data_IF_277846478703
#
_entry.id   IF_277846478703
#
_cell.length_a   1.000
_cell.length_b   1.000
_cell.length_c   1.000
_cell.angle_alpha   90.00
_cell.angle_beta   90.00
_cell.angle_gamma   90.00
#
_symmetry.space_group_name_H-M   'P 1'
#
loop_
_entity.id
_entity.type
_entity.pdbx_description
1 polymer ?
#
# COMPACT_ATOMS: atom_id res chain seq x y z
N UNK A 1 -13.77 7.45 23.47
CA UNK A 1 -13.70 8.53 22.86
C UNK A 1 -11.62 8.16 22.34
N UNK A 2 -11.36 6.81 22.08
CA UNK A 2 -10.44 6.93 21.21
C UNK A 2 -9.94 7.94 20.27
N UNK A 3 -9.02 9.08 20.84
CA UNK A 3 -8.62 9.95 19.45
C UNK A 3 -7.54 9.31 18.52
N UNK A 4 -7.74 8.14 17.90
CA UNK A 4 -6.35 7.85 17.26
C UNK A 4 -6.17 9.07 16.04
N UNK A 5 -4.67 9.96 16.32
CA UNK A 5 -4.46 10.59 15.52
C UNK A 5 -4.00 9.86 13.99
N UNK A 6 -4.30 10.22 13.12
CA UNK A 6 -4.39 9.91 11.43
C UNK A 6 -2.77 10.08 11.61
N UNK A 7 -2.31 9.14 10.88
CA UNK A 7 -0.95 9.03 10.78
C UNK A 7 -0.25 9.48 9.60
N UNK A 8 0.92 10.07 9.47
CA UNK A 8 1.40 10.43 8.05
C UNK A 8 1.04 9.10 6.71
N UNK A 9 1.17 9.79 5.57
CA UNK A 9 1.17 8.29 4.54
C UNK A 9 2.32 7.42 4.28
N UNK A 10 3.22 8.38 4.40
CA UNK A 10 4.92 7.65 4.53
C UNK A 10 4.96 6.68 5.27
N UNK A 11 3.74 5.93 6.74
CA UNK A 11 3.58 5.02 7.07
C UNK A 11 3.06 3.66 6.83
N UNK A 12 2.34 4.69 5.74
CA UNK A 12 1.19 3.04 5.27
C UNK A 12 1.29 2.66 3.94
N UNK A 13 1.83 0.93 4.43
CA UNK A 13 2.55 -0.19 2.99
C UNK A 13 1.19 -0.35 2.59
N UNK A 14 1.43 -0.77 1.11
CA UNK A 14 2.53 -0.33 0.39
C UNK A 14 2.47 1.10 -0.16
N UNK A 15 2.22 2.34 0.03
CA UNK A 15 1.86 2.99 -0.53
C UNK A 15 3.28 3.84 -1.27
N UNK A 16 3.67 4.38 -2.32
CA UNK A 16 4.55 5.11 -2.62
C UNK A 16 5.72 5.75 -1.32
N UNK A 17 4.80 6.29 -0.75
CA UNK A 17 5.66 6.97 0.19
C UNK A 17 6.49 6.67 1.03
N UNK A 18 5.55 5.32 1.67
CA UNK A 18 6.18 4.73 2.57
C UNK A 18 7.38 3.69 1.81
N UNK A 19 7.55 3.54 0.68
CA UNK A 19 8.66 3.12 -0.27
C UNK A 19 10.06 4.14 -0.13
N UNK A 20 9.69 5.21 -0.81
CA UNK A 20 10.32 6.55 -0.10
C UNK A 20 11.19 7.08 1.27
N UNK A 21 10.35 6.49 2.37
CA UNK A 21 10.87 6.50 3.85
C UNK A 21 11.39 4.86 3.63
N UNK A 22 11.20 3.87 3.29
CA UNK A 22 11.78 2.65 3.33
C UNK A 22 13.58 2.87 2.88
N UNK A 23 13.31 3.47 1.36
CA UNK A 23 14.70 3.97 0.67
C UNK A 23 15.67 4.55 1.73
N UNK A 24 14.80 5.92 2.58
CA UNK A 24 15.54 6.67 3.50
C UNK A 24 16.24 5.56 5.19
N UNK A 25 14.84 4.89 5.16
CA UNK A 25 16.27 3.82 6.49
C UNK A 25 16.86 2.97 5.58
N UNK A 26 16.80 2.84 4.94
CA UNK A 26 17.73 1.68 3.91
C UNK A 26 19.64 2.60 4.13
N UNK A 27 19.31 3.69 3.56
CA UNK A 27 20.23 4.41 3.45
C UNK A 27 21.19 4.65 4.61
N UNK A 28 20.21 4.73 5.69
CA UNK A 28 20.53 5.17 7.28
C UNK A 28 21.06 3.99 8.08
N UNK A 29 20.71 2.64 7.49
CA UNK A 29 21.42 1.45 7.65
C UNK A 29 22.96 1.17 7.88
N UNK A 30 23.95 1.34 8.86
CA UNK A 30 25.28 1.08 8.48
C UNK A 30 25.37 -0.27 8.39
N UNK A 31 24.58 -1.20 8.75
CA UNK A 31 24.63 -3.09 8.86
C UNK A 31 24.67 -3.19 7.08
N UNK A 32 23.53 -2.61 6.63
CA UNK A 32 22.80 -2.78 5.43
C UNK A 32 24.31 -2.30 4.22
N UNK A 33 24.97 -1.42 4.60
CA UNK A 33 25.80 -0.64 4.00
C UNK A 33 26.90 -1.70 3.47
N UNK A 34 27.55 -1.98 5.50
CA UNK A 34 28.69 -3.06 5.51
C UNK A 34 28.59 -4.38 4.38
N UNK A 35 27.15 -4.73 4.39
CA UNK A 35 26.59 -6.04 4.28
C UNK A 35 26.34 -6.28 2.74
N UNK A 36 26.07 -5.03 1.79
CA UNK A 36 25.66 -4.80 0.34
C UNK A 36 27.05 -4.08 -0.48
N UNK A 37 28.05 -4.25 0.26
CA UNK A 37 29.27 -3.82 0.09
C UNK A 37 29.92 -4.59 -1.74
N UNK A 38 29.80 -3.90 -2.72
CA UNK A 38 29.74 -4.60 -3.83
C UNK A 38 28.78 -5.02 -4.73
N UNK A 39 27.35 -5.08 -3.89
CA UNK A 39 26.05 -5.52 -4.76
C UNK A 39 25.69 -4.57 -5.87
N UNK A 40 25.42 -4.93 -6.80
CA UNK A 40 25.00 -4.11 -8.34
C UNK A 40 26.23 -3.43 -8.90
N UNK A 41 27.37 -3.94 -8.39
CA UNK A 41 28.59 -3.14 -8.48
C UNK A 41 29.18 -4.33 -10.30
N UNK A 42 28.82 -5.03 -10.10
CA UNK A 42 29.20 -6.02 -11.59
C UNK A 42 28.19 -6.83 -12.08
N UNK A 43 26.44 -6.38 -11.93
CA UNK A 43 25.69 -6.57 -12.40
C UNK A 43 24.83 -5.80 -12.23
N UNK A 44 23.20 -6.27 -12.62
CA UNK A 44 22.28 -5.26 -11.96
C UNK A 44 21.72 -5.79 -10.74
N UNK A 45 21.93 -5.00 -9.99
CA UNK A 45 21.36 -5.10 -8.25
C UNK A 45 20.14 -4.55 -8.20
N UNK A 46 19.39 -4.22 -8.91
CA UNK A 46 18.02 -3.57 -9.00
C UNK A 46 17.14 -4.44 -8.47
N UNK A 47 15.88 -4.46 -7.84
CA UNK A 47 14.91 -5.35 -7.70
C UNK A 47 13.57 -4.52 -8.02
N UNK A 48 13.12 -5.59 -8.56
CA UNK A 48 11.32 -5.59 -8.19
C UNK A 48 10.90 -6.38 -6.84
N UNK A 49 10.09 -5.72 -6.31
CA UNK A 49 8.91 -6.50 -5.60
C UNK A 49 7.70 -6.35 -6.20
N UNK A 50 7.42 -7.97 -6.25
CA UNK A 50 6.25 -8.00 -6.76
C UNK A 50 4.76 -8.48 -5.31
N UNK A 51 4.40 -7.62 -5.57
CA UNK A 51 3.24 -8.16 -4.29
C UNK A 51 1.89 -8.09 -5.23
N UNK A 52 1.14 -9.62 -5.01
CA UNK A 52 0.52 -10.17 -6.10
C UNK A 52 -0.96 -10.34 -4.68
N UNK A 53 -1.79 -10.75 -5.08
CA UNK A 53 -3.11 -10.41 -4.20
C UNK A 53 -3.34 -9.47 -2.90
N UNK A 54 -3.30 -8.28 -3.87
CA UNK A 54 -3.50 -6.71 -3.21
C UNK A 54 -5.56 -7.11 -2.62
N UNK A 55 -5.77 -7.35 -1.29
CA UNK A 55 -7.19 -7.63 -1.17
C UNK A 55 -8.31 -6.32 -1.57
N UNK A 56 -8.33 -5.88 -2.44
CA UNK A 56 -9.25 -4.37 -2.85
C UNK A 56 -10.67 -5.04 -3.11
N UNK A 57 -10.77 -6.33 -3.97
CA UNK A 57 -12.45 -6.68 -3.63
C UNK A 57 -12.68 -6.95 -2.49
N UNK A 58 -12.11 -7.65 -1.37
CA UNK A 58 -12.64 -8.03 -0.02
C UNK A 58 -12.66 -7.22 1.06
N UNK A 59 -11.81 -5.98 0.82
CA UNK A 59 -12.03 -5.04 1.95
C UNK A 59 -12.54 -3.77 1.32
N UNK A 60 -13.04 -3.07 2.24
CA UNK A 60 -14.03 -2.30 2.43
C UNK A 60 -13.29 -0.86 2.88
N UNK A 61 -14.01 0.23 2.92
CA UNK A 61 -13.16 1.63 4.08
C UNK A 61 -13.53 1.61 5.13
N UNK A 62 -14.67 0.54 5.60
CA UNK A 62 -14.61 0.21 7.25
C UNK A 62 -14.07 -0.77 7.43
N UNK A 63 -13.01 -1.84 6.40
CA UNK A 63 -11.70 -2.51 6.86
C UNK A 63 -10.61 -2.16 7.11
N UNK A 64 -10.38 -1.02 6.75
CA UNK A 64 -9.18 0.50 6.71
C UNK A 64 -8.76 0.51 7.93
N UNK A 65 -7.60 1.02 8.53
CA UNK A 65 -7.03 1.09 9.78
C UNK A 65 -7.76 2.15 10.59
N UNK A 66 -8.09 2.34 11.56
CA UNK A 66 -9.20 2.22 12.71
C UNK A 66 -9.59 3.70 12.53
N UNK A 67 -8.06 4.80 12.72
CA UNK A 67 -8.01 6.20 12.78
C UNK A 67 -8.36 6.81 11.10
N UNK A 68 -8.30 5.65 10.05
CA UNK A 68 -9.03 6.84 8.65
C UNK A 68 -10.59 5.79 8.99
N UNK A 69 -10.84 5.20 9.33
CA UNK A 69 -12.48 5.06 9.14
C UNK A 69 -13.36 5.73 10.41
N UNK A 70 -12.52 5.91 11.36
CA UNK A 70 -12.84 6.82 12.72
C UNK A 70 -13.40 8.50 11.58
N UNK A 71 -12.11 8.71 11.46
CA UNK A 71 -12.25 10.19 10.38
C UNK A 71 -13.13 10.60 9.26
N UNK A 72 -13.32 9.42 8.60
CA UNK A 72 -14.24 9.10 7.51
C UNK A 72 -15.56 9.21 8.28
N UNK A 73 -16.16 8.21 9.24
CA UNK A 73 -17.17 8.64 9.98
C UNK A 73 -17.62 10.22 10.53
N UNK A 74 -16.46 10.60 11.24
CA UNK A 74 -16.66 11.74 12.14
C UNK A 74 -17.09 12.90 10.95
N UNK A 75 -16.41 13.04 9.22
CA UNK A 75 -16.48 13.43 8.29
C UNK A 75 -18.22 13.89 7.87
N UNK A 76 -18.32 12.68 7.65
CA UNK A 76 -19.40 12.25 7.19
C UNK A 76 -20.89 12.08 8.21
N UNK A 77 -20.76 12.24 9.38
CA UNK A 77 -21.36 12.44 10.78
C UNK A 77 -21.90 13.68 10.66
N UNK A 78 -20.54 15.03 10.37
CA UNK A 78 -20.89 16.28 10.40
C UNK A 78 -21.51 16.86 9.76
N UNK A 79 -21.75 16.39 8.14
CA UNK A 79 -22.80 17.10 7.11
C UNK A 79 -24.16 16.76 7.40
N UNK A 80 -24.69 17.67 6.79
CA UNK A 80 -26.02 18.44 7.38
C UNK A 80 -26.89 17.69 5.86
N UNK A 81 -28.18 17.58 6.52
CA UNK A 81 -29.00 16.93 5.50
C UNK A 81 -29.00 17.65 4.00
N UNK A 82 -29.52 18.67 4.22
CA UNK A 82 -29.18 19.77 2.69
C UNK A 82 -27.49 19.66 2.25
N UNK A 83 -26.64 19.62 2.84
CA UNK A 83 -25.27 19.08 2.29
C UNK A 83 -25.44 17.91 1.90
N UNK A 84 -26.02 16.54 2.37
CA UNK A 84 -25.90 15.51 1.41
C UNK A 84 -26.70 15.48 0.41
N UNK A 85 -27.90 16.07 0.69
CA UNK A 85 -28.60 16.00 -0.36
C UNK A 85 -28.22 16.85 -1.98
N UNK A 86 -27.51 17.90 -1.46
CA UNK A 86 -26.99 18.73 -2.86
C UNK A 86 -25.81 18.06 -2.84
N UNK A 87 -24.92 17.04 -2.34
CA UNK A 87 -23.59 15.86 -2.80
C UNK A 87 -24.64 14.54 -3.11
N UNK A 88 -25.42 14.28 -3.53
CA UNK A 88 -26.60 13.32 -3.80
C UNK A 88 -26.85 13.48 -5.05
N UNK A 89 -27.00 14.94 -5.89
CA UNK A 89 -27.45 15.71 -6.95
C UNK A 89 -26.68 14.90 -8.23
N UNK A 90 -25.13 14.88 -7.97
CA UNK A 90 -24.14 14.21 -8.78
C UNK A 90 -23.29 13.01 -8.71
N UNK A 91 -24.32 12.38 -7.26
CA UNK A 91 -23.99 10.91 -7.31
C UNK A 91 -24.01 9.54 -8.47
N UNK A 92 -23.66 9.14 -8.32
CA UNK A 92 -23.77 8.02 -9.98
C UNK A 92 -25.26 7.52 -9.29
N UNK A 93 -25.95 6.88 -10.44
CA UNK A 93 -27.42 6.09 -10.77
C UNK A 93 -26.96 4.64 -9.50
N UNK A 94 -26.44 4.46 -9.68
CA UNK A 94 -26.08 3.11 -8.94
C UNK A 94 -26.08 2.87 -7.35
N UNK A 95 -25.33 3.84 -7.08
CA UNK A 95 -25.04 4.06 -5.44
C UNK A 95 -26.06 5.17 -5.48
N UNK A 96 -26.88 5.84 -5.76
CA UNK A 96 -27.54 6.59 -5.50
C UNK A 96 -28.80 5.28 -5.38
N UNK A 97 -29.31 4.72 -6.10
CA UNK A 97 -29.96 3.57 -5.70
C UNK A 97 -29.80 2.41 -4.95
N UNK A 98 -28.84 2.26 -4.12
CA UNK A 98 -28.06 1.80 -3.31
C UNK A 98 -28.73 2.32 -1.92
N UNK A 99 -28.07 3.63 -1.65
CA UNK A 99 -28.71 4.76 -0.75
C UNK A 99 -30.33 4.75 -0.89
N UNK A 100 -30.80 4.74 -1.49
CA UNK A 100 -32.42 4.91 -1.58
C UNK A 100 -33.08 3.88 -0.95
N UNK A 101 -32.52 2.22 -1.52
CA UNK A 101 -32.91 1.54 -0.92
C UNK A 101 -32.65 1.33 0.39
N UNK A 102 -31.81 1.61 1.21
CA UNK A 102 -31.38 1.76 2.08
C UNK A 102 -32.67 2.42 3.74
N UNK A 103 -32.70 1.73 4.81
CA UNK A 103 -33.87 2.58 5.48
C UNK A 103 -32.86 2.82 6.70
N UNK A 104 -33.62 4.23 7.09
CA UNK A 104 -32.92 4.95 8.11
C UNK A 104 -33.07 6.65 7.81
N UNK A 105 -32.17 7.23 8.55
CA UNK A 105 -31.89 8.89 8.16
C UNK A 105 -30.84 8.68 6.91
N UNK A 106 -30.95 9.90 5.89
CA UNK A 106 -30.38 10.37 4.91
C UNK A 106 -28.83 9.85 5.44
N UNK A 107 -28.38 10.62 6.48
CA UNK A 107 -26.93 10.72 6.58
C UNK A 107 -26.44 9.05 7.12
N UNK A 108 -27.35 7.94 7.67
CA UNK A 108 -26.98 7.42 8.13
C UNK A 108 -26.99 5.74 7.09
N UNK A 109 -27.54 6.49 5.97
CA UNK A 109 -27.82 5.64 4.88
C UNK A 109 -26.49 5.68 3.71
N UNK A 110 -26.13 6.92 3.67
CA UNK A 110 -25.08 7.25 2.95
C UNK A 110 -23.20 7.04 3.65
N UNK A 111 -23.47 6.87 4.87
CA UNK A 111 -22.25 7.00 5.66
C UNK A 111 -22.22 5.32 5.40
N UNK A 112 -23.07 4.17 5.64
CA UNK A 112 -23.33 2.91 5.07
C UNK A 112 -22.70 2.94 3.93
N UNK A 113 -23.45 3.57 2.65
CA UNK A 113 -23.08 3.24 1.56
C UNK A 113 -21.33 3.24 0.96
N UNK A 114 -20.75 4.54 1.70
CA UNK A 114 -19.71 4.79 1.76
C UNK A 114 -18.82 3.46 2.34
N UNK A 115 -19.09 3.39 3.86
CA UNK A 115 -18.11 2.17 4.40
C UNK A 115 -18.17 0.90 4.12
N UNK A 116 -19.25 0.43 2.78
CA UNK A 116 -19.37 -0.56 2.75
C UNK A 116 -18.85 -1.04 1.21
N UNK A 117 -18.20 -0.04 0.76
CA UNK A 117 -17.57 0.29 -0.23
C UNK A 117 -16.31 -0.05 -0.30
N UNK A 118 -16.39 -1.25 -1.43
CA UNK A 118 -14.90 -2.03 -1.71
C UNK A 118 -13.88 -0.80 -2.15
N UNK A 119 -12.64 -1.04 -1.72
CA UNK A 119 -11.95 -0.14 -2.53
C UNK A 119 -11.78 -0.34 -4.15
N UNK A 120 -11.72 -1.28 -4.46
CA UNK A 120 -12.33 -1.87 -5.68
C UNK A 120 -13.14 -1.00 -6.80
N UNK A 121 -14.62 -1.51 -5.75
CA UNK A 121 -15.52 -0.27 -6.50
C UNK A 121 -15.30 1.38 -6.38
N UNK A 122 -14.59 1.62 -5.09
CA UNK A 122 -14.15 3.55 -5.34
C UNK A 122 -14.24 4.62 -5.95
N UNK A 123 -13.67 4.00 -7.45
CA UNK A 123 -13.68 4.67 -8.81
C UNK A 123 -14.92 4.74 -8.63
N UNK A 124 -15.71 3.64 -9.13
CA UNK A 124 -16.89 3.97 -9.78
C UNK A 124 -18.29 4.11 -8.80
N UNK A 125 -17.76 4.47 -7.74
CA UNK A 125 -18.67 4.54 -5.96
C UNK A 125 -18.27 5.70 -5.53
N UNK A 126 -17.54 6.54 -5.86
CA UNK A 126 -17.18 7.90 -5.51
C UNK A 126 -17.42 8.97 -6.66
N UNK A 127 -17.53 10.07 -6.56
CA UNK A 127 -17.37 11.43 -7.22
C UNK A 127 -16.96 12.70 -6.58
N UNK A 128 -16.96 13.58 -6.99
CA UNK A 128 -15.85 14.75 -6.55
C UNK A 128 -16.42 15.24 -5.40
N UNK A 129 -17.62 15.70 -5.19
CA UNK A 129 -18.66 16.08 -4.25
C UNK A 129 -18.08 15.08 -2.99
N UNK A 130 -18.19 14.14 -3.01
CA UNK A 130 -17.77 13.18 -2.20
C UNK A 130 -16.73 13.20 -1.95
N UNK A 131 -15.18 12.64 -2.54
CA UNK A 131 -14.06 13.04 -2.11
C UNK A 131 -13.92 14.11 -1.35
N UNK A 132 -14.06 15.25 -1.58
CA UNK A 132 -14.37 16.48 -1.14
C UNK A 132 -14.29 16.19 0.17
N UNK A 133 -14.81 15.73 0.69
CA UNK A 133 -15.36 15.48 2.11
C UNK A 133 -14.41 14.35 2.63
N UNK A 134 -13.78 13.61 1.98
CA UNK A 134 -13.49 12.41 2.54
C UNK A 134 -11.71 13.70 3.27
N UNK A 135 -11.01 12.52 4.51
CA UNK A 135 -9.73 12.95 5.14
C UNK A 135 -8.71 12.71 3.82
N UNK A 136 -8.24 13.81 4.18
CA UNK A 136 -7.00 13.76 2.99
C UNK A 136 -6.25 12.90 2.86
N UNK A 137 -5.70 11.97 4.06
CA UNK A 137 -5.30 10.56 3.95
C UNK A 137 -5.96 9.98 3.54
N UNK A 138 -7.21 9.67 3.23
CA UNK A 138 -7.94 9.11 2.48
C UNK A 138 -8.02 9.08 0.75
N UNK A 139 -8.40 10.23 0.84
CA UNK A 139 -8.04 10.64 -0.76
C UNK A 139 -6.95 10.32 -1.17
N UNK A 140 -5.97 10.39 -0.54
CA UNK A 140 -4.20 10.55 -0.76
C UNK A 140 -4.14 8.79 -1.04
N UNK A 141 -4.48 8.26 -0.32
CA UNK A 141 -4.54 6.51 -0.36
C UNK A 141 -5.08 5.69 -1.54
N UNK A 142 -6.07 6.60 -1.52
CA UNK A 142 -7.27 5.83 -2.74
C UNK A 142 -6.77 6.46 -4.15
N UNK A 143 -5.81 7.33 -4.43
CA UNK A 143 -5.19 8.21 -5.45
C UNK A 143 -3.55 7.12 -5.91
N UNK A 144 -3.27 6.76 -4.50
CA UNK A 144 -1.87 5.72 -4.76
C UNK A 144 -2.33 4.20 -4.98
N UNK A 145 -3.50 3.83 -4.36
CA UNK A 145 -3.68 2.51 -5.11
C UNK A 145 -4.44 3.01 -6.65
N UNK A 146 -4.87 3.92 -6.84
CA UNK A 146 -5.63 4.04 -8.39
C UNK A 146 -4.61 3.85 -8.77
N UNK A 147 -3.40 4.66 -8.89
CA UNK A 147 -2.14 5.02 -9.61
C UNK A 147 -0.97 3.81 -9.69
N UNK A 148 -1.14 3.21 -8.70
CA UNK A 148 0.13 1.84 -8.87
C UNK A 148 -0.05 0.81 -8.14
N UNK A 149 -0.91 0.61 -8.82
CA UNK A 149 -1.73 -0.47 -8.97
C UNK A 149 -2.00 -1.06 -10.48
N UNK A 150 -1.52 -2.35 -11.02
CA UNK A 150 -1.60 -3.11 -12.38
C UNK A 150 -2.89 -3.33 -12.72
N UNK A 151 -3.07 -3.42 -14.10
CA UNK A 151 -4.33 -4.12 -14.48
C UNK A 151 -5.14 -5.55 -13.83
N UNK A 152 -3.90 -6.42 -13.38
CA UNK A 152 -4.02 -7.74 -12.87
C UNK A 152 -4.42 -7.58 -11.65
N UNK A 153 -4.08 -6.47 -10.68
CA UNK A 153 -4.25 -6.42 -9.73
C UNK A 153 -3.00 -6.51 -8.64
N UNK A 154 -1.84 -6.61 -9.37
CA UNK A 154 -0.37 -6.49 -8.98
C UNK A 154 0.59 -4.75 -8.34
N UNK A 155 0.61 -5.13 -7.29
CA UNK A 155 1.69 -4.02 -7.42
C UNK A 155 3.11 -4.22 -7.79
N UNK A 156 4.18 -3.32 -8.05
CA UNK A 156 5.27 -3.44 -8.31
C UNK A 156 5.91 -2.08 -8.14
N UNK A 157 7.01 -2.51 -7.21
CA UNK A 157 7.87 -1.63 -5.97
C UNK A 157 9.24 -1.61 -6.99
N UNK A 158 10.17 -0.81 -7.42
CA UNK A 158 11.24 -0.64 -8.16
C UNK A 158 12.31 -0.16 -6.82
N UNK A 159 13.52 -1.04 -6.97
CA UNK A 159 14.72 -0.50 -6.06
C UNK A 159 15.97 -0.50 -6.91
N UNK A 160 16.39 0.64 -7.08
CA UNK A 160 17.73 0.90 -7.41
C UNK A 160 18.65 0.73 -6.52
N UNK A 161 19.21 -0.86 -6.17
CA UNK A 161 20.26 -0.61 -5.17
C UNK A 161 21.50 -1.24 -5.97
N UNK A 162 22.46 -0.38 -5.23
CA UNK A 162 24.08 -0.36 -5.82
C UNK A 162 24.94 -0.06 -4.25
N UNK A 163 25.71 -0.98 -4.37
CA UNK A 163 27.19 -0.62 -3.37
C UNK A 163 26.88 -0.28 -2.01
N UNK A 164 26.17 -0.81 -1.12
CA UNK A 164 25.76 -0.40 0.18
C UNK A 164 24.81 0.88 -0.12
N UNK A 165 24.40 1.08 -0.97
CA UNK A 165 23.18 2.18 -1.42
C UNK A 165 21.76 1.94 -1.68
N UNK A 166 20.51 2.50 -1.55
CA UNK A 166 19.36 2.05 -2.47
C UNK A 166 19.43 3.97 -2.73
N UNK A 167 19.84 4.13 -4.50
CA UNK A 167 19.67 5.06 -4.46
C UNK A 167 18.60 5.85 -5.43
N UNK A 168 17.43 4.98 -5.67
CA UNK A 168 16.04 5.37 -6.23
C UNK A 168 14.79 4.29 -5.84
N UNK A 169 14.01 4.58 -5.91
CA UNK A 169 12.43 4.22 -5.64
C UNK A 169 11.66 4.70 -6.45
N UNK A 170 11.09 3.50 -7.33
CA UNK A 170 9.28 4.34 -7.71
C UNK A 170 8.70 3.05 -7.87
N UNK A 171 7.52 2.95 -8.24
CA UNK A 171 6.12 2.36 -8.28
C UNK A 171 5.87 2.55 -10.12
N UNK A 172 5.88 0.97 -10.70
CA UNK A 172 5.62 0.62 -11.69
C UNK A 172 4.43 0.08 -12.25
N UNK A 173 3.62 -0.04 -12.88
CA UNK A 173 2.26 -0.89 -13.71
C UNK A 173 3.10 -1.82 -14.72
N UNK A 174 4.22 -2.21 -15.20
CA UNK A 174 4.16 -2.69 -16.20
C UNK A 174 5.72 -3.31 -15.89
N UNK A 175 6.02 -4.44 -15.94
CA UNK A 175 7.69 -4.60 -16.16
C UNK A 175 8.59 -4.30 -17.28
N UNK A 176 7.44 -4.42 -18.18
CA UNK A 176 8.51 -3.70 -19.22
C UNK A 176 8.69 -1.87 -19.54
N UNK A 177 8.54 -1.40 -18.19
CA UNK A 177 8.93 -0.10 -17.88
C UNK A 177 10.53 0.07 -17.56
N UNK A 178 11.17 -0.84 -16.80
CA UNK A 178 12.39 -0.90 -16.25
C UNK A 178 12.79 -2.25 -16.42
N UNK A 179 13.98 -1.75 -16.72
CA UNK A 179 15.40 -3.21 -16.60
C UNK A 179 15.55 -3.26 -15.13
N UNK A 180 15.40 -4.74 -15.28
CA UNK A 180 15.64 -4.82 -13.57
C UNK A 180 16.73 -6.52 -13.50
N UNK A 181 17.32 -6.03 -12.12
CA UNK A 181 18.50 -7.42 -11.71
C UNK A 181 17.75 -8.79 -11.10
N UNK A 182 16.87 -8.75 -10.40
CA UNK A 182 16.52 -9.19 -9.38
C UNK A 182 14.43 -8.87 -9.27
N UNK A 183 13.35 -9.90 -9.18
CA UNK A 183 12.29 -9.76 -8.79
C UNK A 183 11.72 -10.54 -7.88
N UNK A 184 11.28 -10.10 -6.68
CA UNK A 184 11.11 -11.00 -5.25
C UNK A 184 9.07 -10.84 -5.74
N UNK A 185 8.45 -12.20 -5.72
CA UNK A 185 7.57 -11.79 -6.04
C UNK A 185 6.43 -13.01 -5.10
N UNK A 186 5.66 -12.11 -4.02
CA UNK A 186 5.47 -12.52 -3.08
C UNK A 186 3.30 -12.22 -3.01
N UNK A 187 2.62 -12.58 -2.20
CA UNK A 187 1.42 -12.14 -1.84
C UNK A 187 1.39 -11.01 -0.94
N UNK A 188 0.43 -9.72 -0.77
CA UNK A 188 0.55 -9.44 0.27
C UNK A 188 0.24 -9.72 1.73
N UNK A 189 -0.29 -10.91 1.79
CA UNK A 189 -0.07 -11.26 3.35
C UNK A 189 1.25 -12.16 4.07
N UNK A 190 1.90 -12.33 2.62
CA UNK A 190 3.35 -12.83 2.96
C UNK A 190 4.37 -11.40 3.09
N UNK A 191 3.60 -10.82 2.33
CA UNK A 191 4.77 -9.42 2.44
C UNK A 191 4.32 -8.45 3.62
N UNK A 192 3.53 -8.47 3.93
CA UNK A 192 2.93 -8.23 5.32
C UNK A 192 3.84 -8.49 6.59
N UNK A 193 3.53 -9.86 6.41
CA UNK A 193 4.66 -10.76 7.30
C UNK A 193 5.79 -10.37 7.73
N UNK A 194 6.41 -10.29 6.33
CA UNK A 194 7.90 -9.88 6.26
C UNK A 194 8.02 -8.45 6.40
N UNK A 195 7.28 -7.35 6.66
CA UNK A 195 7.51 -5.91 6.94
C UNK A 195 6.55 -6.15 8.80
N UNK A 196 6.28 -6.80 9.40
CA UNK A 196 5.65 -7.13 10.41
C UNK A 196 7.29 -7.26 11.26
N UNK A 197 8.21 -7.88 10.43
CA UNK A 197 9.38 -8.62 11.12
C UNK A 197 9.21 -9.91 11.37
N UNK A 198 7.73 -10.59 11.01
CA UNK A 198 7.29 -11.73 11.51
C UNK A 198 7.75 -13.52 11.06
N UNK A 199 8.89 -12.96 9.87
CA UNK A 199 9.44 -13.95 9.00
C UNK A 199 10.44 -13.40 8.86
N UNK A 200 11.46 -14.72 8.52
CA UNK A 200 12.50 -14.16 7.72
C UNK A 200 12.38 -14.41 6.16
N UNK A 201 13.53 -13.69 5.38
CA UNK A 201 13.23 -13.11 3.82
C UNK A 201 13.75 -14.15 3.41
N UNK A 202 14.75 -15.07 3.97
CA UNK A 202 15.69 -16.46 3.25
C UNK A 202 14.76 -17.80 3.44
N UNK A 203 14.07 -18.08 4.82
CA UNK A 203 13.35 -18.57 5.30
C UNK A 203 12.18 -18.79 4.53
N UNK A 204 11.36 -17.87 4.29
CA UNK A 204 10.13 -17.69 3.01
C UNK A 204 10.89 -17.95 1.56
N UNK A 205 11.88 -17.65 1.33
CA UNK A 205 11.87 -17.81 0.22
C UNK A 205 12.59 -19.76 -0.28
N UNK A 206 12.91 -20.23 1.09
CA UNK A 206 13.06 -21.73 1.32
C UNK A 206 11.91 -22.69 1.43
N UNK A 207 10.69 -21.86 2.05
CA UNK A 207 9.64 -22.68 2.06
C UNK A 207 8.94 -22.52 0.90
N UNK A 208 8.92 -21.59 0.33
CA UNK A 208 8.68 -20.99 -1.34
C UNK A 208 6.89 -20.14 -1.19
N UNK A 209 7.35 -19.54 -0.16
CA UNK A 209 6.24 -18.36 0.48
C UNK A 209 6.72 -17.19 -0.59
N UNK A 210 8.09 -17.13 -0.80
CA UNK A 210 8.43 -15.85 -1.56
C UNK A 210 8.89 -16.91 -2.80
N UNK A 211 8.74 -16.10 -3.65
CA UNK A 211 9.64 -16.73 -5.13
C UNK A 211 10.72 -15.43 -5.54
N UNK A 212 11.56 -16.23 -6.34
CA UNK A 212 12.74 -14.95 -6.85
C UNK A 212 12.96 -15.40 -8.43
N UNK A 213 12.95 -14.36 -9.39
CA UNK A 213 13.53 -14.13 -10.49
C UNK A 213 14.96 -13.97 -10.32
N UNK A 214 16.09 -14.40 -11.43
CA UNK A 214 17.11 -13.42 -10.75
C UNK A 214 18.61 -14.37 -10.49
N UNK A 215 19.76 -13.75 -10.14
CA UNK A 215 20.61 -14.55 -9.98
C UNK A 215 20.88 -15.37 -8.70
N UNK A 216 20.22 -16.51 -8.62
CA UNK A 216 19.97 -17.14 -7.13
C UNK A 216 21.25 -17.18 -6.34
N UNK A 217 22.20 -17.68 -6.92
CA UNK A 217 23.89 -17.73 -6.45
C UNK A 217 24.32 -16.23 -6.02
N UNK A 218 23.93 -15.27 -6.21
CA UNK A 218 24.49 -14.02 -6.10
C UNK A 218 23.37 -13.48 -4.21
N UNK A 219 21.85 -14.16 -4.07
CA UNK A 219 21.13 -13.63 -3.16
C UNK A 219 21.69 -14.25 -2.41
N UNK A 220 21.72 -15.67 -2.54
CA UNK A 220 22.58 -16.10 -1.20
C UNK A 220 23.90 -15.79 -1.12
N UNK A 221 24.81 -15.18 -1.87
CA UNK A 221 25.98 -14.92 -1.13
C UNK A 221 25.84 -13.25 -0.77
N UNK A 222 25.17 -12.84 -0.68
CA UNK A 222 24.61 -11.62 -0.09
C UNK A 222 23.74 -11.77 0.67
N UNK A 223 23.62 -12.84 1.46
CA UNK A 223 22.10 -13.07 2.34
C UNK A 223 22.37 -12.03 3.80
N UNK A 224 23.02 -11.54 4.16
CA UNK A 224 22.76 -10.86 5.01
C UNK A 224 22.36 -9.76 4.73
N UNK A 225 22.95 -9.07 3.63
CA UNK A 225 22.22 -7.58 3.00
C UNK A 225 20.57 -8.19 2.64
N UNK A 226 20.34 -9.06 1.99
CA UNK A 226 19.18 -9.48 1.81
C UNK A 226 18.45 -9.39 3.11
N UNK A 227 18.93 -9.53 4.21
CA UNK A 227 17.89 -9.91 5.82
C UNK A 227 18.19 -8.68 6.27
N UNK A 228 19.19 -7.82 5.91
CA UNK A 228 19.24 -6.58 6.63
C UNK A 228 18.10 -5.42 6.08
N UNK A 229 18.19 -5.58 4.65
CA UNK A 229 16.78 -4.68 3.83
C UNK A 229 15.15 -5.66 4.48
N UNK A 230 15.35 -6.74 5.19
CA UNK A 230 13.88 -7.05 5.63
C UNK A 230 13.36 -6.82 6.60
N UNK A 231 14.98 -6.55 7.66
CA UNK A 231 15.00 -5.97 9.15
C UNK A 231 14.92 -4.23 8.94
N UNK A 232 15.25 -3.67 8.22
CA UNK A 232 14.96 -2.42 7.83
C UNK A 232 13.68 -1.72 7.80
N UNK A 233 12.72 -3.11 6.83
CA UNK A 233 11.19 -3.08 6.68
C UNK A 233 10.70 -3.19 7.74
N UNK A 234 11.07 -4.05 8.88
CA UNK A 234 10.67 -4.58 10.08
C UNK A 234 10.71 -3.23 11.18
N UNK A 235 12.15 -2.34 11.53
CA UNK A 235 11.93 -1.47 12.42
C UNK A 235 11.16 0.09 11.80
N UNK A 236 10.76 -0.03 10.54
CA UNK A 236 9.71 0.98 10.30
C UNK A 236 8.51 0.93 11.11
N UNK A 237 7.62 1.94 11.34
CA UNK A 237 6.42 2.15 12.27
C UNK A 237 5.27 2.02 11.19
N UNK A 238 5.46 0.88 10.69
CA UNK A 238 4.58 0.40 9.66
C UNK A 238 3.18 0.28 9.52
N UNK A 239 2.08 0.87 9.32
CA UNK A 239 0.80 0.91 9.17
C UNK A 239 0.78 -0.85 8.47
N UNK A 240 -0.73 -0.88 8.02
CA UNK A 240 -0.87 -1.48 6.73
C UNK A 240 -2.53 -1.22 6.55
N UNK A 241 -2.10 -1.39 4.80
CA UNK A 241 -3.74 -0.71 4.44
C UNK A 241 -4.90 -1.60 4.82
N UNK A 242 -4.62 -2.72 4.94
CA UNK A 242 -5.78 -3.92 5.25
C UNK A 242 -5.21 -5.13 6.53
#
# INVERSE_FOLDING_TARGET
MSTQQLQPIEQYFPTEPWLEAYRDAINESNEYAEHSAGWGVEFDGSFIFQIEGIPLESNTIADLPPEIVDAVDDELSGLSESEIDAMLEEAPPEVRERIESRSGPLEERVTTEVMETTMAEIPDHTWPELRAEFPDLLDELITQLEENIADDGTMYSYLDLYDGECREVDTITDLDEREYGFRLVGDFEQWTTLVRGEGGVIDMLMSGDFEIDGDMQKILQYSDAAVDLAEVSADMDSRFIF
#
